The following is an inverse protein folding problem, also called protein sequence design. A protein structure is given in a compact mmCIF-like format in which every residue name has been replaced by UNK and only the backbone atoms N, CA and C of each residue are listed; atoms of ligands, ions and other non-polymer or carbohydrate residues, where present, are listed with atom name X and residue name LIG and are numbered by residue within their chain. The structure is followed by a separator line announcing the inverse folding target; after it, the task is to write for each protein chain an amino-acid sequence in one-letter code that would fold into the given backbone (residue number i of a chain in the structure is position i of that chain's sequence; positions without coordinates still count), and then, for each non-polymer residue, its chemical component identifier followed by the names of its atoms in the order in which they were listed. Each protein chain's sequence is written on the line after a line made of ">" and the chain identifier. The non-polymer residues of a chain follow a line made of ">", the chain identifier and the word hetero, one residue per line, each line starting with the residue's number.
data_IF_944305395684
#
_entry.id   IF_944305395684
#
_cell.length_a   1.000
_cell.length_b   1.000
_cell.length_c   1.000
_cell.angle_alpha   90.00
_cell.angle_beta   90.00
_cell.angle_gamma   90.00
#
_symmetry.space_group_name_H-M   'P 1'
#
loop_
_entity.id
_entity.type
_entity.pdbx_description
1 polymer ?
#
# COMPACT_ATOMS: atom_id res chain seq x y z
N UNK A 1 -29.38 -44.94 9.38
CA UNK A 1 -29.51 -43.32 8.62
C UNK A 1 -28.04 -43.11 8.27
N UNK A 2 -27.78 -42.92 7.21
CA UNK A 2 -26.24 -42.40 6.69
C UNK A 2 -26.49 -41.68 6.26
N UNK A 3 -25.42 -40.25 6.94
CA UNK A 3 -25.73 -38.78 6.42
C UNK A 3 -24.58 -38.61 5.43
N UNK A 4 -25.17 -38.58 4.29
CA UNK A 4 -24.55 -37.85 3.02
C UNK A 4 -23.13 -36.71 3.45
N UNK A 5 -22.37 -36.63 3.17
CA UNK A 5 -21.22 -35.22 3.18
C UNK A 5 -21.99 -34.22 2.25
N UNK A 6 -21.54 -33.23 2.79
CA UNK A 6 -21.72 -31.75 2.50
C UNK A 6 -21.44 -31.44 0.82
N UNK A 7 -22.45 -31.12 0.06
CA UNK A 7 -21.55 -30.85 -1.04
C UNK A 7 -20.45 -29.70 -1.44
N UNK A 8 -19.17 -29.75 -1.40
CA UNK A 8 -18.02 -29.16 -2.25
C UNK A 8 -18.38 -28.03 -3.11
N UNK A 9 -18.50 -26.75 -3.15
CA UNK A 9 -18.57 -26.11 -4.11
C UNK A 9 -17.62 -25.45 -4.83
N UNK A 10 -17.74 -25.75 -6.10
CA UNK A 10 -16.29 -25.47 -7.03
C UNK A 10 -15.90 -23.74 -6.78
N UNK A 11 -14.55 -23.32 -6.52
CA UNK A 11 -14.13 -22.10 -6.79
C UNK A 11 -14.09 -21.43 -8.31
N UNK A 12 -14.15 -19.58 -8.17
CA UNK A 12 -14.07 -19.35 -8.78
C UNK A 12 -14.84 -19.11 -10.52
N UNK A 13 -16.03 -18.12 -10.40
CA UNK A 13 -15.84 -17.05 -12.00
C UNK A 13 -16.28 -15.61 -11.51
N UNK A 14 -15.55 -14.92 -11.66
CA UNK A 14 -15.29 -13.33 -12.04
C UNK A 14 -16.07 -13.03 -12.68
N UNK A 15 -17.19 -12.62 -13.18
CA UNK A 15 -17.80 -11.08 -13.74
C UNK A 15 -19.15 -10.84 -13.59
N UNK A 16 -19.55 -9.65 -12.85
CA UNK A 16 -20.93 -8.85 -13.21
C UNK A 16 -20.42 -7.27 -13.20
N UNK A 17 -20.92 -7.38 -14.84
CA UNK A 17 -20.42 -5.72 -15.07
C UNK A 17 -21.64 -4.54 -14.25
N UNK A 18 -20.37 -3.66 -13.75
CA UNK A 18 -20.67 -2.14 -13.35
C UNK A 18 -21.83 -1.66 -13.42
N UNK A 19 -22.69 -1.15 -12.91
CA UNK A 19 -23.46 -0.04 -13.02
C UNK A 19 -23.75 0.52 -11.60
N UNK A 20 -23.33 1.21 -11.19
CA UNK A 20 -23.05 2.33 -9.82
C UNK A 20 -22.95 1.46 -8.62
N UNK A 21 -21.56 1.77 -8.21
CA UNK A 21 -21.48 1.36 -6.77
C UNK A 21 -21.35 -0.23 -5.83
N UNK A 22 -20.01 -0.36 -5.80
CA UNK A 22 -19.76 -2.03 -5.29
C UNK A 22 -19.27 -3.37 -6.27
N UNK A 23 -17.76 -2.91 -6.66
CA UNK A 23 -17.71 -4.46 -7.30
C UNK A 23 -17.36 -5.55 -6.55
N UNK A 24 -17.66 -5.61 -5.24
CA UNK A 24 -17.24 -6.84 -4.66
C UNK A 24 -18.86 -7.15 -3.31
N UNK A 25 -19.92 -6.70 -3.99
CA UNK A 25 -21.15 -7.20 -2.86
C UNK A 25 -21.40 -8.08 -2.05
N UNK A 26 -20.01 -9.28 -2.70
CA UNK A 26 -20.29 -10.33 -1.95
C UNK A 26 -19.20 -10.49 -0.50
N UNK A 27 -18.15 -9.10 -0.49
CA UNK A 27 -17.34 -9.27 0.74
C UNK A 27 -18.32 -8.37 1.50
N UNK A 28 -19.03 -7.61 1.54
CA UNK A 28 -20.19 -7.61 2.86
C UNK A 28 -21.22 -8.32 3.18
N UNK A 29 -22.04 -9.49 2.44
CA UNK A 29 -22.16 -10.45 3.20
C UNK A 29 -21.45 -11.36 3.52
N UNK A 30 -20.49 -11.55 3.42
CA UNK A 30 -19.46 -12.65 3.27
C UNK A 30 -18.66 -12.21 5.03
N UNK A 31 -18.53 -11.29 5.40
CA UNK A 31 -18.05 -10.64 6.87
C UNK A 31 -19.10 -10.18 7.31
N UNK A 32 -20.51 -9.73 6.93
CA UNK A 32 -21.59 -9.64 7.86
C UNK A 32 -22.37 -10.77 8.11
N UNK A 33 -22.28 -12.16 7.41
CA UNK A 33 -22.59 -13.76 7.89
C UNK A 33 -21.76 -14.32 8.42
N UNK A 34 -20.75 -14.22 8.51
CA UNK A 34 -19.80 -15.07 9.16
C UNK A 34 -19.43 -14.20 10.78
N UNK A 35 -19.18 -12.67 10.57
CA UNK A 35 -18.70 -12.25 11.75
C UNK A 35 -19.92 -11.84 12.58
N UNK A 36 -20.85 -12.65 13.04
CA UNK A 36 -22.06 -12.34 13.69
C UNK A 36 -21.86 -10.67 14.62
N UNK A 37 -20.61 -10.77 15.67
CA UNK A 37 -20.23 -10.13 16.65
C UNK A 37 -19.94 -8.48 16.17
N UNK A 38 -19.92 -8.55 14.62
CA UNK A 38 -19.98 -6.72 13.97
C UNK A 38 -20.83 -7.21 12.81
N UNK A 39 -22.40 -6.94 13.15
CA UNK A 39 -22.88 -6.86 11.96
C UNK A 39 -23.33 -5.61 11.85
N UNK A 40 -23.66 -5.49 10.36
CA UNK A 40 -24.09 -4.25 10.11
C UNK A 40 -24.96 -3.11 10.60
N UNK A 41 -24.56 -2.12 11.39
CA UNK A 41 -25.44 -1.52 11.97
C UNK A 41 -25.91 -0.67 11.27
N UNK A 42 -27.66 -0.39 11.11
CA UNK A 42 -28.46 -0.32 10.57
C UNK A 42 -29.54 1.29 11.17
N UNK A 43 -28.90 2.34 11.01
CA UNK A 43 -29.77 3.51 11.95
C UNK A 43 -30.83 3.28 11.48
N UNK A 44 -31.49 3.58 10.14
CA UNK A 44 -32.75 3.77 9.43
C UNK A 44 -32.82 2.75 8.32
N UNK A 45 -33.94 2.21 8.22
CA UNK A 45 -34.49 1.63 6.97
C UNK A 45 -36.03 1.41 6.81
N UNK A 46 -36.41 2.08 6.11
CA UNK A 46 -37.83 2.43 5.57
C UNK A 46 -38.10 1.52 4.22
N UNK A 47 -39.15 1.09 4.34
CA UNK A 47 -39.68 0.29 3.08
C UNK A 47 -41.11 0.82 2.20
N UNK A 48 -41.01 1.87 1.16
CA UNK A 48 -42.37 2.43 0.72
C UNK A 48 -42.31 1.41 -0.72
N UNK A 49 -43.73 1.43 -1.09
CA UNK A 49 -44.35 1.72 -2.73
C UNK A 49 -43.25 2.57 -3.62
N UNK A 50 -42.68 3.98 -2.69
CA UNK A 50 -41.99 4.83 -3.46
C UNK A 50 -40.26 4.49 -3.69
N UNK A 51 -40.07 3.01 -2.95
CA UNK A 51 -38.51 2.96 -3.10
C UNK A 51 -38.07 2.91 -1.05
N UNK A 52 -36.65 2.18 -1.37
CA UNK A 52 -36.05 1.89 0.53
C UNK A 52 -35.74 3.35 0.68
N UNK A 53 -35.50 4.18 1.87
CA UNK A 53 -34.33 4.80 2.16
C UNK A 53 -33.53 3.26 3.80
N UNK A 54 -32.60 3.79 3.62
CA UNK A 54 -31.61 3.18 4.09
C UNK A 54 -30.13 4.25 4.72
N UNK A 55 -29.65 3.87 6.29
CA UNK A 55 -28.38 4.56 6.80
C UNK A 55 -28.12 3.28 7.22
N UNK A 56 -27.02 2.86 7.06
CA UNK A 56 -26.06 1.64 7.13
C UNK A 56 -24.70 1.52 7.33
N UNK A 57 -23.80 1.26 8.02
CA UNK A 57 -22.65 1.03 8.18
C UNK A 57 -22.32 -0.54 8.84
N UNK A 58 -21.33 -1.24 8.24
CA UNK A 58 -20.63 -2.14 8.82
C UNK A 58 -18.89 -1.97 8.90
N UNK A 59 -18.58 -1.84 9.58
CA UNK A 59 -17.59 -2.02 10.08
C UNK A 59 -16.26 -3.42 10.33
N UNK A 60 -15.16 -3.80 10.14
CA UNK A 60 -14.87 -4.68 10.07
C UNK A 60 -13.18 -4.85 10.48
N UNK A 61 -12.00 -5.19 11.75
CA UNK A 61 -11.07 -5.60 12.39
C UNK A 61 -10.30 -6.52 11.45
N UNK A 62 -10.29 -7.17 10.44
CA UNK A 62 -9.44 -7.73 9.30
C UNK A 62 -8.46 -8.16 10.40
N UNK A 63 -7.45 -7.32 10.58
CA UNK A 63 -6.09 -7.93 11.50
C UNK A 63 -6.88 -9.11 12.71
N UNK A 64 -7.63 -8.42 13.66
CA UNK A 64 -8.32 -9.54 14.51
C UNK A 64 -9.14 -10.58 14.06
N UNK A 65 -9.63 -10.63 12.97
CA UNK A 65 -10.36 -11.81 12.18
C UNK A 65 -9.57 -12.76 11.76
N UNK A 66 -7.82 -12.33 11.19
CA UNK A 66 -7.31 -12.94 10.64
C UNK A 66 -6.67 -14.11 11.66
N UNK A 67 -6.42 -13.50 13.08
CA UNK A 67 -6.24 -14.19 14.05
C UNK A 67 -6.62 -15.58 14.32
N UNK A 68 -8.23 -15.88 14.03
CA UNK A 68 -9.16 -16.47 14.50
C UNK A 68 -9.06 -18.03 13.70
N UNK A 69 -9.16 -18.90 14.77
CA UNK A 69 -8.83 -20.03 14.07
C UNK A 69 -9.87 -20.65 13.01
N UNK A 70 -9.33 -21.48 11.70
CA UNK A 70 -10.39 -21.69 10.78
C UNK A 70 -11.26 -20.63 10.31
N UNK A 71 -10.76 -19.44 10.15
CA UNK A 71 -11.21 -18.11 9.39
C UNK A 71 -10.20 -17.83 8.60
N UNK A 72 -10.49 -17.79 7.01
CA UNK A 72 -10.04 -17.11 6.27
C UNK A 72 -11.02 -16.34 5.20
N UNK A 73 -9.74 -15.18 5.10
CA UNK A 73 -10.92 -13.35 5.08
C UNK A 73 -10.59 -13.43 3.62
N UNK A 74 -11.97 -13.58 3.19
CA UNK A 74 -12.19 -13.06 1.25
C UNK A 74 -11.92 -11.79 0.92
N UNK A 75 -10.93 -10.87 1.88
CA UNK A 75 -11.73 -9.33 1.49
C UNK A 75 -10.69 -8.42 2.13
N UNK A 76 -10.50 -7.80 1.38
CA UNK A 76 -9.62 -6.37 1.98
C UNK A 76 -10.58 -5.39 2.37
N UNK A 77 -11.80 -5.53 1.70
CA UNK A 77 -13.11 -4.77 2.97
C UNK A 77 -13.24 -4.29 4.30
N UNK A 78 -12.86 -3.09 4.99
CA UNK A 78 -12.54 -2.83 6.33
C UNK A 78 -13.79 -1.72 6.70
N UNK A 79 -14.80 -0.84 5.89
CA UNK A 79 -15.81 -0.42 6.20
C UNK A 79 -16.51 -0.03 5.05
N UNK A 80 -17.84 -0.32 4.82
CA UNK A 80 -18.70 0.23 3.99
C UNK A 80 -20.10 0.95 4.86
N UNK A 81 -19.96 2.20 3.98
CA UNK A 81 -21.29 3.08 4.24
C UNK A 81 -22.17 2.91 3.51
N UNK A 82 -23.61 3.04 3.63
CA UNK A 82 -24.47 3.84 2.93
C UNK A 82 -25.61 3.88 3.53
N UNK A 83 -25.77 5.32 2.56
CA UNK A 83 -27.44 6.25 1.96
C UNK A 83 -27.77 6.39 1.20
N UNK A 84 -29.28 6.08 1.46
CA UNK A 84 -30.01 5.89 0.31
C UNK A 84 -31.20 6.66 0.46
N UNK A 85 -32.20 7.11 -0.39
CA UNK A 85 -33.19 7.95 -0.23
C UNK A 85 -34.10 7.62 -1.43
N UNK A 86 -35.25 7.08 -1.20
CA UNK A 86 -36.35 6.06 -2.29
C UNK A 86 -35.60 5.60 -3.79
N UNK A 87 -34.41 4.33 -2.89
CA UNK A 87 -33.89 3.36 -3.81
C UNK A 87 -32.59 4.31 -4.22
N UNK A 88 -32.34 5.75 -4.14
CA UNK A 88 -31.35 6.33 -5.07
C UNK A 88 -29.78 6.69 -3.80
N UNK A 89 -28.82 6.41 -4.51
CA UNK A 89 -27.80 6.67 -4.03
C UNK A 89 -27.15 8.06 -3.27
N UNK A 90 -26.87 8.23 -2.28
CA UNK A 90 -27.12 10.08 -1.51
C UNK A 90 -25.34 9.76 -1.46
N UNK A 91 -25.02 8.33 -0.86
CA UNK A 91 -23.32 8.64 -0.16
C UNK A 91 -23.11 6.93 -0.01
N UNK A 92 -21.93 6.79 -0.53
CA UNK A 92 -21.39 5.26 -0.24
C UNK A 92 -19.81 5.72 -0.70
N UNK A 93 -19.25 5.17 1.17
CA UNK A 93 -18.07 4.62 1.60
C UNK A 93 -17.25 3.46 1.34
N UNK A 94 -16.74 3.22 0.69
CA UNK A 94 -16.28 2.33 0.80
C UNK A 94 -14.41 2.14 1.36
N UNK A 95 -13.94 1.46 2.56
CA UNK A 95 -12.95 1.89 3.10
C UNK A 95 -12.00 0.09 2.46
N UNK A 96 -10.78 0.44 1.57
CA UNK A 96 -9.93 -1.16 1.28
C UNK A 96 -8.75 -1.15 2.32
N UNK A 97 -8.03 -1.99 2.67
CA UNK A 97 -6.83 -2.03 2.44
C UNK A 97 -5.89 -2.73 1.58
N UNK A 98 -4.92 -1.90 1.73
CA UNK A 98 -3.80 -1.89 1.03
C UNK A 98 -2.40 -1.84 1.83
N UNK A 99 -1.45 -1.64 0.72
CA UNK A 99 -0.16 -1.01 1.47
C UNK A 99 0.52 -0.29 0.71
N UNK A 100 1.71 0.77 0.87
CA UNK A 100 2.41 1.70 -0.07
C UNK A 100 3.77 0.72 -0.34
N UNK A 101 4.18 1.17 -1.38
CA UNK A 101 5.53 0.13 -1.54
C UNK A 101 6.26 1.20 -2.31
N UNK A 102 7.70 1.21 -2.12
CA UNK A 102 8.71 -0.08 -1.77
C UNK A 102 8.86 -0.11 -0.26
N UNK A 103 8.22 0.40 0.64
CA UNK A 103 8.69 0.27 2.03
C UNK A 103 7.28 -0.75 2.77
N UNK A 104 5.94 -0.60 2.73
CA UNK A 104 4.61 -1.48 2.83
C UNK A 104 4.01 -1.19 3.83
N UNK A 105 4.42 0.15 4.24
CA UNK A 105 3.08 1.10 5.30
C UNK A 105 2.08 0.62 5.25
N UNK A 106 0.80 0.52 6.08
CA UNK A 106 -0.07 -0.46 6.16
C UNK A 106 -0.92 1.23 5.77
N UNK A 107 -1.90 1.35 4.55
CA UNK A 107 -2.80 2.04 4.22
C UNK A 107 -4.08 1.40 3.89
N UNK A 108 -4.82 2.81 3.55
CA UNK A 108 -6.44 2.48 3.01
C UNK A 108 -7.09 3.44 2.04
N UNK A 109 -7.31 2.62 0.75
CA UNK A 109 -8.20 3.23 -0.14
C UNK A 109 -9.38 3.55 0.84
N UNK A 110 -9.72 4.81 0.31
CA UNK A 110 -10.73 5.32 1.04
C UNK A 110 -11.67 5.79 -1.14
N UNK A 111 -12.71 5.13 -1.00
CA UNK A 111 -13.57 5.32 -2.48
C UNK A 111 -14.93 5.84 -1.56
N UNK A 112 -15.35 7.33 -1.65
CA UNK A 112 -16.32 8.37 -1.50
C UNK A 112 -17.24 7.91 -2.82
N UNK A 113 -18.05 7.50 -3.42
CA UNK A 113 -19.73 8.59 -4.31
C UNK A 113 -20.65 9.05 -3.56
N UNK A 114 -20.89 10.15 -3.67
CA UNK A 114 -21.72 11.26 -3.38
C UNK A 114 -23.07 11.89 -4.37
N UNK A 115 -23.67 11.80 -3.89
CA UNK A 115 -25.08 12.87 -5.13
C UNK A 115 -24.29 13.84 -4.86
N UNK A 116 -24.10 14.69 -6.50
CA UNK A 116 -23.83 16.41 -5.88
C UNK A 116 -24.77 16.55 -6.97
N UNK A 117 -25.37 18.00 -6.29
CA UNK A 117 -25.91 19.20 -7.71
C UNK A 117 -24.82 19.89 -8.25
N UNK A 118 -24.84 20.21 -9.39
CA UNK A 118 -23.58 21.20 -10.00
C UNK A 118 -24.49 22.35 -10.54
N UNK A 119 -23.76 23.59 -10.34
CA UNK A 119 -24.66 24.97 -10.85
C UNK A 119 -24.60 24.78 -11.93
N UNK A 120 -25.53 25.18 -12.86
CA UNK A 120 -25.72 25.13 -14.33
C UNK A 120 -26.24 23.56 -15.40
N UNK A 121 -26.51 22.87 -13.90
CA UNK A 121 -27.05 21.44 -14.27
C UNK A 121 -28.10 21.19 -13.81
N UNK A 122 -29.79 20.81 -14.92
CA UNK A 122 -31.23 20.42 -13.91
C UNK A 122 -30.90 19.05 -13.47
N UNK A 123 -29.65 18.44 -13.01
CA UNK A 123 -29.48 17.06 -12.65
C UNK A 123 -28.31 16.52 -11.54
N UNK A 124 -28.53 15.91 -10.83
CA UNK A 124 -27.42 15.54 -9.84
C UNK A 124 -26.93 14.37 -10.22
N UNK A 125 -25.69 14.39 -10.02
CA UNK A 125 -24.41 13.54 -10.73
C UNK A 125 -23.98 12.63 -9.22
N UNK A 126 -23.41 11.52 -9.69
CA UNK A 126 -22.63 10.62 -8.36
C UNK A 126 -21.24 11.36 -9.04
N UNK A 127 -20.39 11.77 -8.20
CA UNK A 127 -19.10 11.92 -7.81
C UNK A 127 -18.41 11.08 -7.22
N UNK A 128 -17.19 10.33 -7.85
CA UNK A 128 -16.51 9.20 -7.02
C UNK A 128 -15.14 9.99 -6.65
N UNK A 129 -15.16 10.39 -5.78
CA UNK A 129 -13.55 10.46 -5.19
C UNK A 129 -12.94 8.90 -4.35
N UNK A 130 -11.38 9.12 -5.00
CA UNK A 130 -10.79 8.01 -4.25
C UNK A 130 -9.58 8.87 -3.01
N UNK A 131 -9.15 8.22 -2.13
CA UNK A 131 -8.36 9.02 -1.22
C UNK A 131 -7.13 7.85 -0.74
N UNK A 132 -5.73 8.18 -0.54
CA UNK A 132 -5.10 6.92 0.28
C UNK A 132 -4.81 7.35 1.89
N UNK A 133 -5.11 6.79 2.90
CA UNK A 133 -5.16 7.58 4.26
C UNK A 133 -3.55 6.31 5.07
N UNK A 134 -2.60 6.92 5.02
CA UNK A 134 -2.17 5.75 5.70
C UNK A 134 -2.05 5.17 7.39
N UNK A 135 -1.82 4.33 7.88
CA UNK A 135 -2.61 3.42 8.89
C UNK A 135 -1.48 3.41 9.92
N UNK A 136 -0.01 2.86 9.04
CA UNK A 136 0.84 2.93 9.92
C UNK A 136 2.04 3.59 9.31
N UNK A 137 1.77 5.00 9.92
CA UNK A 137 3.25 6.01 9.55
C UNK A 137 4.58 5.24 9.55
N UNK A 138 4.79 4.34 10.67
CA UNK A 138 6.37 4.25 10.99
C UNK A 138 7.01 3.01 10.69
N UNK A 139 7.66 2.48 10.03
CA UNK A 139 7.93 1.21 10.39
C UNK A 139 9.71 1.03 10.23
N UNK A 140 9.90 0.01 11.19
CA UNK A 140 11.00 -0.60 11.51
C UNK A 140 11.55 -1.58 10.79
N UNK A 141 12.85 -1.49 10.27
CA UNK A 141 13.87 -2.18 9.41
C UNK A 141 14.71 -2.78 10.10
N UNK A 142 15.15 -2.28 11.58
CA UNK A 142 16.39 -2.28 12.62
C UNK A 142 16.96 -4.49 12.23
N UNK A 143 17.68 -4.89 12.34
CA UNK A 143 18.32 -6.17 11.75
C UNK A 143 17.12 -7.58 12.86
N UNK A 144 16.42 -7.00 14.14
CA UNK A 144 16.28 -7.90 14.69
C UNK A 144 15.18 -8.98 14.60
N UNK A 145 14.43 -8.75 12.96
CA UNK A 145 13.74 -10.18 12.46
C UNK A 145 14.02 -10.56 11.33
N UNK A 146 14.56 -10.27 10.70
CA UNK A 146 15.05 -11.19 9.35
C UNK A 146 15.96 -10.63 8.46
N UNK A 147 17.04 -11.45 7.62
CA UNK A 147 18.03 -10.96 6.73
C UNK A 147 17.24 -10.18 5.78
N UNK A 148 16.23 -10.16 5.79
CA UNK A 148 15.57 -9.44 4.76
C UNK A 148 15.49 -8.17 4.74
N UNK A 149 15.86 -7.68 6.13
CA UNK A 149 15.95 -5.99 6.09
C UNK A 149 17.11 -5.55 6.05
N UNK A 150 18.34 -6.55 5.82
CA UNK A 150 19.53 -5.94 5.57
C UNK A 150 19.88 -4.67 4.71
N UNK A 151 19.01 -5.01 3.15
CA UNK A 151 19.31 -4.18 2.25
C UNK A 151 18.73 -2.60 1.61
N UNK A 152 19.03 -1.81 3.16
CA UNK A 152 18.46 -0.81 3.03
C UNK A 152 19.16 0.38 4.27
N UNK A 153 19.42 1.77 3.55
CA UNK A 153 20.84 2.56 4.52
C UNK A 153 19.56 2.94 5.50
N UNK A 154 18.44 2.38 6.08
CA UNK A 154 17.61 3.23 7.19
C UNK A 154 16.77 1.75 7.95
N UNK A 155 17.37 1.82 9.00
CA UNK A 155 16.31 1.26 10.39
C UNK A 155 15.48 1.57 10.71
N UNK A 156 14.80 2.84 10.33
CA UNK A 156 13.62 3.15 10.65
C UNK A 156 12.77 4.27 9.08
N UNK A 157 11.60 4.03 8.78
CA UNK A 157 10.99 5.17 8.07
C UNK A 157 9.94 5.20 8.57
N UNK A 158 9.49 6.73 8.29
CA UNK A 158 8.68 7.09 8.48
C UNK A 158 7.63 8.07 7.39
N UNK A 159 6.57 7.65 7.12
CA UNK A 159 5.72 8.66 6.02
C UNK A 159 4.80 9.75 7.19
N UNK A 160 5.26 11.43 6.68
CA UNK A 160 4.80 12.53 7.07
C UNK A 160 3.33 12.91 6.74
N UNK A 161 3.32 12.94 5.61
CA UNK A 161 2.06 12.76 4.67
C UNK A 161 1.38 11.44 5.30
N UNK A 162 0.03 11.74 5.73
CA UNK A 162 -1.10 10.95 6.03
C UNK A 162 -2.14 10.13 5.22
N UNK A 163 -2.90 11.53 4.60
CA UNK A 163 -4.02 11.98 3.69
C UNK A 163 -3.73 12.23 2.25
N UNK A 164 -4.02 11.80 1.15
CA UNK A 164 -4.43 12.44 -0.44
C UNK A 164 -5.05 13.20 -0.08
N UNK A 165 -5.03 14.48 -1.25
CA UNK A 165 -6.34 14.76 -1.86
C UNK A 165 -6.81 13.53 -2.57
N UNK A 166 -8.14 14.09 -3.06
CA UNK A 166 -8.36 12.98 -4.33
C UNK A 166 -7.29 12.71 -5.47
N UNK A 167 -7.46 11.42 -5.75
CA UNK A 167 -6.26 10.83 -6.41
C UNK A 167 -6.67 10.00 -7.30
N UNK A 168 -6.20 9.59 -8.55
CA UNK A 168 -5.89 8.42 -9.67
C UNK A 168 -5.25 7.56 -9.55
N UNK A 169 -5.35 6.48 -10.04
CA UNK A 169 -4.51 5.54 -10.41
C UNK A 169 -3.76 5.29 -11.95
N UNK A 170 -2.35 4.93 -12.05
CA UNK A 170 -2.08 5.05 -13.42
C UNK A 170 -1.55 3.50 -13.62
N UNK A 171 -1.52 2.41 -14.37
CA UNK A 171 -0.85 1.17 -14.41
C UNK A 171 0.57 1.11 -14.11
N UNK A 172 1.16 -0.03 -13.53
CA UNK A 172 2.21 0.13 -12.68
C UNK A 172 2.82 -1.44 -13.72
N UNK A 173 3.14 -0.88 -15.10
CA UNK A 173 3.73 -1.87 -15.68
C UNK A 173 3.06 -2.71 -16.08
N UNK A 174 2.75 -3.96 -16.36
CA UNK A 174 2.15 -5.36 -16.75
C UNK A 174 0.83 -5.62 -15.59
N UNK A 175 1.34 -4.75 -14.31
CA UNK A 175 0.15 -5.08 -13.04
C UNK A 175 -1.04 -4.32 -13.44
N UNK A 176 -2.19 -5.34 -13.22
CA UNK A 176 -3.70 -5.03 -13.41
C UNK A 176 -3.54 -3.53 -12.83
N UNK A 177 -4.40 -2.70 -12.97
CA UNK A 177 -4.77 -1.60 -12.04
C UNK A 177 -5.40 -2.08 -11.01
N UNK A 178 -6.63 -2.63 -10.99
CA UNK A 178 -6.89 -3.74 -9.74
C UNK A 178 -6.21 -4.00 -8.69
N UNK A 179 -5.17 -4.07 -9.25
CA UNK A 179 -4.38 -4.91 -8.09
C UNK A 179 -3.13 -4.17 -7.13
N UNK A 180 -2.71 -3.77 -8.18
CA UNK A 180 -1.56 -1.72 -8.06
C UNK A 180 -1.56 -0.89 -9.16
N UNK A 181 -1.17 0.22 -8.55
CA UNK A 181 -1.15 1.53 -9.33
C UNK A 181 -0.60 2.53 -9.10
N UNK A 182 0.28 3.80 -9.75
CA UNK A 182 1.04 4.58 -9.08
C UNK A 182 0.04 5.78 -8.43
N UNK A 183 0.09 6.37 -7.68
CA UNK A 183 -0.76 7.31 -6.53
C UNK A 183 -0.78 8.15 -7.38
N UNK A 184 -1.79 9.30 -8.55
CA UNK A 184 -1.71 9.90 -8.73
C UNK A 184 -2.69 11.34 -8.37
N UNK A 185 -2.34 12.42 -8.38
CA UNK A 185 -3.32 13.66 -7.87
C UNK A 185 -4.44 13.94 -8.74
N UNK A 186 -5.41 13.72 -8.72
CA UNK A 186 -6.74 13.84 -10.10
C UNK A 186 -6.70 15.22 -10.63
N UNK A 187 -6.47 16.21 -9.57
CA UNK A 187 -6.35 17.80 -10.42
C UNK A 187 -4.85 17.65 -11.40
N UNK A 188 -4.29 17.21 -11.09
CA UNK A 188 -2.70 17.44 -11.70
C UNK A 188 -1.92 16.13 -12.72
N UNK A 189 -3.05 14.94 -12.57
CA UNK A 189 -1.93 13.93 -13.08
C UNK A 189 -0.60 13.51 -12.44
N UNK A 190 -0.02 13.97 -11.65
CA UNK A 190 1.28 14.03 -11.72
C UNK A 190 1.12 13.05 -10.47
N UNK A 191 2.54 12.44 -10.16
CA UNK A 191 2.58 11.01 -9.36
C UNK A 191 2.21 12.32 -7.56
N UNK A 192 1.95 11.70 -6.43
CA UNK A 192 1.40 12.40 -5.27
C UNK A 192 3.06 12.15 -4.96
N UNK A 193 3.64 13.35 -4.53
CA UNK A 193 4.93 13.22 -3.90
C UNK A 193 5.27 13.26 -1.92
N UNK A 194 4.96 11.99 -1.57
CA UNK A 194 5.02 11.70 0.00
C UNK A 194 6.37 12.48 0.63
N UNK A 195 5.89 12.96 1.09
CA UNK A 195 7.10 13.05 2.24
C UNK A 195 7.69 12.05 3.62
N UNK A 196 9.09 11.78 3.24
CA UNK A 196 9.29 10.89 4.07
C UNK A 196 10.67 10.98 5.13
N UNK A 197 10.80 10.64 6.70
CA UNK A 197 11.88 10.91 6.96
C UNK A 197 12.29 9.38 7.45
N UNK A 198 13.40 9.03 7.18
CA UNK A 198 14.15 8.12 7.45
C UNK A 198 15.46 8.37 8.04
N UNK A 199 15.61 7.10 9.12
CA UNK A 199 16.34 7.11 9.85
C UNK A 199 17.71 6.24 9.89
N UNK A 200 18.91 6.77 9.24
CA UNK A 200 19.58 6.19 8.88
C UNK A 200 20.40 4.80 10.08
N UNK A 201 21.65 4.23 10.12
CA UNK A 201 22.65 3.36 10.76
C UNK A 201 23.13 3.97 11.97
N UNK A 202 23.38 5.35 11.83
CA UNK A 202 23.65 5.99 12.66
C UNK A 202 22.71 6.88 14.24
N UNK A 203 21.37 6.62 13.17
CA UNK A 203 20.16 7.62 14.00
C UNK A 203 20.41 9.05 13.77
N UNK A 204 21.03 9.29 12.32
CA UNK A 204 20.58 10.41 11.37
C UNK A 204 19.39 10.10 10.98
N UNK A 205 18.31 11.61 11.21
CA UNK A 205 17.31 11.98 10.08
C UNK A 205 17.66 12.45 8.23
N UNK A 206 16.86 11.53 7.95
CA UNK A 206 17.38 11.59 5.96
C UNK A 206 15.96 12.27 5.59
N UNK A 207 15.52 13.56 5.27
CA UNK A 207 14.35 13.79 4.87
C UNK A 207 14.23 14.11 3.00
N UNK A 208 13.41 13.24 2.31
CA UNK A 208 13.07 13.23 0.89
C UNK A 208 11.48 13.43 0.70
N UNK A 209 11.41 13.32 -0.30
CA UNK A 209 9.76 13.53 -1.10
C UNK A 209 9.84 12.31 -2.07
N UNK A 210 8.92 11.08 -2.59
CA UNK A 210 8.81 10.06 -3.32
C UNK A 210 7.85 9.74 -3.68
N UNK A 211 7.25 9.49 -4.90
CA UNK A 211 5.90 9.00 -5.40
C UNK A 211 5.88 7.09 -4.85
N UNK A 212 4.64 6.93 -4.26
CA UNK A 212 4.92 5.28 -4.20
C UNK A 212 3.60 4.74 -4.69
N UNK A 213 3.62 3.56 -4.69
CA UNK A 213 2.57 2.55 -5.21
C UNK A 213 1.85 2.31 -4.16
N UNK A 214 0.27 2.23 -5.00
CA UNK A 214 -0.61 1.12 -3.70
C UNK A 214 -0.33 -0.18 -4.13
N UNK A 215 -0.83 -0.94 -3.52
CA UNK A 215 -0.87 -2.41 -3.33
C UNK A 215 -1.86 -2.93 -2.44
N UNK A 216 -3.40 -3.14 -3.61
CA UNK A 216 -4.26 -4.20 -2.49
C UNK A 216 -3.70 -5.20 -1.79
N UNK A 217 -4.68 -5.00 -0.75
CA UNK A 217 -3.96 -6.22 0.74
C UNK A 217 -3.84 -7.69 0.03
N UNK A 218 -5.00 -8.24 -0.88
CA UNK A 218 -4.92 -9.45 -1.16
C UNK A 218 -3.56 -10.09 -1.60
N UNK A 219 -2.84 -8.64 -2.62
CA UNK A 219 -1.54 -8.65 -3.19
C UNK A 219 -0.29 -8.54 -2.31
N UNK A 220 -0.56 -7.58 -1.21
CA UNK A 220 0.81 -7.53 -0.51
C UNK A 220 0.72 -8.21 1.30
N UNK A 221 0.32 -8.56 0.63
CA UNK A 221 0.16 -10.38 1.85
C UNK A 221 -0.74 -10.37 3.35
N UNK A 222 -1.75 -9.81 3.13
CA UNK A 222 -2.44 -9.68 4.49
C UNK A 222 -3.02 -10.74 4.79
N UNK A 223 -3.65 -11.46 3.60
CA UNK A 223 -4.64 -12.19 4.01
C UNK A 223 -4.35 -13.67 2.59
N UNK A 224 -4.84 -14.64 3.10
CA UNK A 224 -4.93 -16.38 2.66
C UNK A 224 -5.23 -16.37 0.94
N UNK A 225 -5.30 -15.32 0.34
CA UNK A 225 -6.59 -15.68 -0.39
C UNK A 225 -5.71 -15.70 -2.32
N UNK A 226 -4.34 -14.90 -2.11
CA UNK A 226 -3.53 -14.94 -3.60
C UNK A 226 -2.62 -15.80 -3.86
N UNK A 227 -2.45 -17.25 -4.25
CA UNK A 227 -1.35 -18.18 -4.00
C UNK A 227 0.10 -17.06 -4.67
N UNK A 228 0.88 -17.53 -4.35
CA UNK A 228 2.12 -16.46 -4.34
C UNK A 228 2.52 -16.23 -6.11
N UNK A 229 1.46 -17.21 -6.38
CA UNK A 229 2.44 -17.55 -8.20
C UNK A 229 1.31 -16.17 -8.81
N UNK A 230 0.13 -15.91 -8.23
CA UNK A 230 -0.62 -14.80 -8.65
C UNK A 230 0.29 -13.35 -8.48
N UNK A 231 0.57 -13.11 -7.16
CA UNK A 231 0.93 -11.91 -6.44
C UNK A 231 2.20 -11.67 -7.00
N UNK A 232 3.28 -12.75 -7.42
CA UNK A 232 5.06 -12.22 -7.60
C UNK A 232 4.40 -11.30 -9.33
N UNK A 233 3.78 -11.56 -10.49
CA UNK A 233 4.01 -10.80 -11.39
C UNK A 233 3.49 -9.54 -11.16
N UNK A 234 2.71 -9.14 -10.00
CA UNK A 234 2.03 -7.67 -9.93
C UNK A 234 3.51 -7.09 -9.26
N UNK A 235 4.07 -7.63 -7.79
CA UNK A 235 5.29 -7.31 -6.99
C UNK A 235 6.08 -7.04 -8.14
N UNK A 236 6.63 -7.89 -9.04
CA UNK A 236 7.87 -7.54 -9.68
C UNK A 236 7.22 -6.93 -10.59
N UNK A 237 6.56 -6.42 -11.04
CA UNK A 237 6.01 -4.80 -12.06
C UNK A 237 6.09 -3.82 -10.95
N UNK A 238 6.15 -3.63 -9.70
CA UNK A 238 6.22 -2.55 -8.69
C UNK A 238 7.46 -2.48 -8.54
N UNK A 239 8.38 -3.68 -8.67
CA UNK A 239 9.59 -3.69 -8.09
C UNK A 239 10.36 -2.70 -9.84
N UNK A 240 10.41 -3.50 -10.94
CA UNK A 240 10.30 -2.71 -11.85
C UNK A 240 10.19 -1.39 -12.28
N UNK A 241 9.34 -0.88 -11.87
CA UNK A 241 8.84 0.55 -12.15
C UNK A 241 9.13 1.38 -10.72
N UNK A 242 9.84 1.08 -9.64
CA UNK A 242 9.94 1.65 -8.57
C UNK A 242 11.15 1.76 -9.23
N UNK A 243 12.06 1.21 -9.00
CA UNK A 243 13.63 1.12 -9.63
C UNK A 243 14.14 1.87 -10.73
N UNK A 244 13.33 2.42 -11.79
CA UNK A 244 13.54 3.55 -12.62
C UNK A 244 13.09 5.08 -11.57
N UNK A 245 12.93 5.09 -10.87
CA UNK A 245 12.49 6.20 -10.01
C UNK A 245 13.84 6.83 -9.28
N UNK A 246 14.54 7.46 -9.63
CA UNK A 246 15.78 8.45 -9.06
C UNK A 246 15.06 8.83 -8.09
N UNK A 247 15.17 8.62 -6.49
CA UNK A 247 14.43 9.79 -5.38
C UNK A 247 15.67 10.29 -4.66
N UNK A 248 15.92 12.02 -5.32
CA UNK A 248 16.38 12.62 -4.35
C UNK A 248 16.45 12.63 -2.70
N UNK A 249 18.31 12.64 -2.71
CA UNK A 249 18.45 12.89 -1.54
C UNK A 249 19.12 13.78 -0.69
N UNK A 250 18.86 15.12 -2.16
CA UNK A 250 19.68 16.14 -2.04
C UNK A 250 21.23 16.43 -1.76
N UNK A 251 21.87 15.30 -1.72
CA UNK A 251 23.47 15.31 -1.18
C UNK A 251 23.59 15.36 0.34
N UNK A 252 22.17 14.87 1.08
CA UNK A 252 22.27 14.60 2.55
C UNK A 252 23.43 13.25 2.70
N UNK A 253 23.86 13.16 4.14
CA UNK A 253 24.97 12.20 4.44
C UNK A 253 24.24 10.91 5.39
N UNK A 254 24.83 9.70 4.44
CA UNK A 254 23.69 9.04 4.75
C UNK A 254 24.18 7.47 5.14
N UNK A 255 24.38 7.35 6.53
CA UNK A 255 24.78 5.64 7.14
C UNK A 255 24.59 4.92 6.74
N UNK A 256 25.43 3.96 5.35
CA UNK A 256 24.73 2.94 4.82
C UNK A 256 25.12 1.86 5.32
N UNK A 257 25.65 1.18 6.65
CA UNK A 257 25.72 0.46 7.17
C UNK A 257 25.99 0.59 8.84
N UNK A 258 25.24 -0.14 9.41
CA UNK A 258 25.06 -0.49 10.54
C UNK A 258 27.32 0.01 11.22
N UNK A 259 26.98 1.14 12.18
CA UNK A 259 28.78 1.42 12.70
C UNK A 259 29.59 0.04 13.22
N UNK A 260 30.94 -0.29 12.74
CA UNK A 260 31.77 -1.50 13.30
C UNK A 260 31.73 -1.48 14.83
N UNK A 261 31.50 -0.12 15.21
CA UNK A 261 31.82 0.63 16.61
C UNK A 261 33.51 1.32 16.67
N UNK A 262 34.43 0.70 17.56
CA UNK A 262 35.44 1.63 17.86
C UNK A 262 36.63 2.03 16.59
N UNK A 263 36.49 1.53 15.54
CA UNK A 263 37.48 2.08 14.39
C UNK A 263 37.17 3.37 13.44
N UNK A 264 37.41 4.09 14.00
CA UNK A 264 36.86 5.37 13.50
C UNK A 264 37.33 5.69 11.49
N UNK A 265 37.64 4.74 10.93
CA UNK A 265 38.04 4.54 9.63
C UNK A 265 37.55 3.78 9.12
N UNK A 266 36.82 2.79 9.72
CA UNK A 266 35.56 1.90 9.13
C UNK A 266 34.03 2.80 9.24
N UNK A 267 34.38 3.64 10.46
CA UNK A 267 32.99 3.94 10.77
C UNK A 267 33.08 5.49 9.80
N UNK A 268 33.99 6.13 9.16
CA UNK A 268 33.77 6.95 8.04
C UNK A 268 33.21 6.62 6.88
N UNK A 269 33.82 5.43 6.23
CA UNK A 269 33.84 5.16 5.28
C UNK A 269 32.55 4.64 4.73
N UNK A 270 31.63 4.00 5.39
CA UNK A 270 29.96 4.13 5.72
C UNK A 270 28.72 5.20 5.41
N UNK A 271 29.64 6.81 5.67
CA UNK A 271 28.88 7.70 5.69
C UNK A 271 29.17 8.07 4.21
N UNK A 272 28.00 8.45 3.28
CA UNK A 272 28.09 9.13 1.76
C UNK A 272 27.25 9.97 1.78
N UNK A 273 27.66 11.25 1.28
CA UNK A 273 26.86 12.18 0.54
C UNK A 273 26.23 11.46 -0.48
N UNK A 274 24.68 11.71 -0.35
CA UNK A 274 24.03 11.01 -1.73
C UNK A 274 23.06 12.04 -2.23
N UNK A 275 22.72 11.46 -3.34
CA UNK A 275 22.64 12.49 -4.38
C UNK A 275 21.40 11.74 -4.70
N UNK A 276 21.17 10.66 -5.36
CA UNK A 276 19.68 10.03 -5.23
C UNK A 276 19.92 8.43 -5.04
N UNK A 277 18.57 7.93 -4.43
CA UNK A 277 18.53 6.36 -4.38
C UNK A 277 17.48 5.91 -5.13
N UNK A 278 17.62 5.18 -5.74
CA UNK A 278 16.67 3.76 -6.39
C UNK A 278 16.38 2.96 -5.66
N UNK A 279 15.00 2.80 -5.37
CA UNK A 279 14.36 1.87 -4.35
C UNK A 279 13.80 0.46 -5.37
N UNK A 280 13.94 -0.76 -4.50
CA UNK A 280 13.32 -2.18 -5.07
C UNK A 280 12.63 -2.81 -4.27
N UNK A 281 12.15 -4.03 -4.14
CA UNK A 281 11.93 -4.97 -3.00
C UNK A 281 12.75 -6.00 -2.88
N UNK A 282 12.79 -6.89 -2.34
CA UNK A 282 12.86 -8.64 -1.69
C UNK A 282 11.82 -8.64 -1.47
N UNK A 283 10.98 -9.56 -2.68
CA UNK A 283 9.74 -9.74 -2.56
C UNK A 283 9.55 -11.71 -2.01
N UNK A 284 8.78 -11.75 -0.96
CA UNK A 284 8.88 -13.10 -0.05
C UNK A 284 7.34 -14.04 -0.82
N UNK A 285 7.48 -15.25 -0.43
CA UNK A 285 6.12 -16.49 -1.20
C UNK A 285 5.43 -16.18 0.05
N UNK A 286 5.74 -16.29 1.49
CA UNK A 286 4.87 -15.86 2.38
C UNK A 286 4.93 -14.71 3.09
N UNK A 287 4.16 -14.19 3.64
CA UNK A 287 4.30 -12.77 4.73
C UNK A 287 3.69 -13.67 5.64
N UNK A 288 4.76 -13.06 6.86
CA UNK A 288 4.73 -13.26 8.14
C UNK A 288 3.07 -12.66 8.51
N UNK A 289 2.47 -13.76 9.35
CA UNK A 289 1.03 -12.66 9.31
C UNK A 289 0.83 -11.67 10.03
N UNK A 290 0.01 -10.50 9.20
CA UNK A 290 0.55 -9.00 9.97
C UNK A 290 1.53 -8.12 8.94
N UNK A 291 2.73 -8.69 8.27
CA UNK A 291 3.54 -8.43 7.40
C UNK A 291 3.10 -8.24 6.19
N UNK A 292 3.74 -7.69 4.96
CA UNK A 292 4.10 -7.64 4.07
C UNK A 292 5.12 -8.51 2.83
N UNK A 293 4.94 -9.06 1.81
CA UNK A 293 5.16 -9.76 0.92
C UNK A 293 6.75 -9.01 0.40
N UNK A 294 6.70 -7.86 0.30
CA UNK A 294 7.74 -7.14 -0.20
C UNK A 294 8.66 -6.10 0.90
N UNK A 295 9.84 -6.28 0.96
CA UNK A 295 10.70 -5.83 2.06
C UNK A 295 11.54 -4.65 1.00
N UNK A 296 11.88 -3.40 1.65
CA UNK A 296 12.20 -2.49 0.57
C UNK A 296 13.85 -2.74 0.88
N UNK A 297 14.34 -2.44 -0.54
CA UNK A 297 15.72 -2.42 -0.90
C UNK A 297 16.26 -1.31 -1.72
N UNK A 298 17.56 -1.16 -1.31
CA UNK A 298 18.33 -0.22 -3.03
C UNK A 298 18.82 -1.01 -3.85
N UNK A 299 18.31 -0.27 -5.15
CA UNK A 299 18.17 -1.39 -6.28
C UNK A 299 19.71 -0.25 -6.91
N UNK A 300 19.85 0.77 -6.52
CA UNK A 300 21.28 1.59 -7.07
C UNK A 300 21.33 2.84 -6.69
N UNK A 301 21.98 3.96 -6.05
CA UNK A 301 22.04 4.91 -5.54
C UNK A 301 23.53 5.89 -6.38
N UNK A 302 23.37 6.79 -6.44
CA UNK A 302 24.19 8.28 -6.72
C UNK A 302 24.59 8.92 -5.63
N UNK A 303 26.18 8.17 -5.30
CA UNK A 303 26.41 8.45 -4.16
C UNK A 303 27.88 10.11 -4.51
N UNK A 304 28.69 10.76 -3.38
CA UNK A 304 29.84 11.43 -3.70
C UNK A 304 30.96 10.62 -2.80
N UNK A 305 31.84 10.05 -3.32
CA UNK A 305 33.05 9.56 -2.15
C UNK A 305 34.44 10.74 -2.81
N UNK A 306 34.44 11.17 -1.71
CA UNK A 306 35.18 12.71 -1.48
C UNK A 306 36.65 12.28 -1.87
N UNK A 307 37.20 11.17 -1.29
CA UNK A 307 38.48 11.13 -1.42
C UNK A 307 38.94 10.39 -3.13
N UNK A 308 38.00 10.23 -4.02
CA UNK A 308 37.90 10.22 -5.25
C UNK A 308 37.96 11.59 -5.83
N UNK A 309 36.84 11.96 -5.90
CA UNK A 309 37.06 13.42 -6.70
C UNK A 309 38.09 14.21 -6.01
N UNK A 310 38.74 14.24 -5.12
CA UNK A 310 39.74 14.93 -4.54
C UNK A 310 41.00 13.98 -5.70
N UNK A 311 40.75 12.81 -5.90
CA UNK A 311 42.02 12.44 -6.66
C UNK A 311 42.19 12.65 -7.99
N UNK A 312 40.80 12.25 -8.91
CA UNK A 312 40.95 12.84 -10.09
C UNK A 312 39.97 14.47 -10.66
N UNK A 313 39.82 15.20 -9.26
CA UNK A 313 39.75 16.67 -9.47
C UNK A 313 38.79 16.87 -10.50
N UNK A 314 37.67 15.74 -10.04
CA UNK A 314 36.27 15.66 -10.93
C UNK A 314 35.26 15.54 -10.07
N UNK A 315 34.21 16.46 -9.79
CA UNK A 315 33.07 15.99 -8.86
C UNK A 315 31.94 15.36 -9.74
N UNK A 316 32.20 14.02 -9.99
CA UNK A 316 31.52 13.06 -11.06
C UNK A 316 30.88 12.12 -10.05
N UNK A 317 29.57 12.22 -9.54
CA UNK A 317 28.24 11.46 -8.51
C UNK A 317 29.10 9.57 -9.20
N UNK A 318 29.40 8.97 -7.86
CA UNK A 318 29.34 7.99 -8.25
C UNK A 318 28.34 6.65 -8.25
N UNK A 319 28.39 5.92 -8.91
CA UNK A 319 27.56 4.63 -8.83
C UNK A 319 27.37 3.50 -7.81
N UNK A 320 26.63 3.18 -7.06
CA UNK A 320 26.76 2.18 -6.17
C UNK A 320 25.55 1.63 -6.58
N UNK A 321 25.66 -0.48 -5.99
CA UNK A 321 24.83 -1.32 -5.74
C UNK A 321 24.94 -1.96 -5.40
N UNK A 322 23.51 -2.91 -4.58
CA UNK A 322 24.09 -4.02 -3.60
C UNK A 322 24.49 -5.55 -4.69
N UNK A 323 25.85 -5.80 -4.25
CA UNK A 323 26.93 -6.70 -4.87
C UNK A 323 25.85 -7.24 -5.17
N UNK A 324 25.97 -8.58 -6.61
CA UNK A 324 24.79 -9.30 -6.86
C UNK A 324 24.97 -10.98 -6.03
N UNK A 325 26.34 -10.94 -5.21
CA UNK A 325 26.43 -11.78 -3.99
C UNK A 325 25.15 -11.97 -2.94
N UNK A 326 24.55 -10.74 -2.81
CA UNK A 326 23.77 -10.49 -1.61
C UNK A 326 22.49 -10.21 -2.14
N UNK A 327 22.41 -10.31 -3.28
CA UNK A 327 20.79 -10.55 -4.41
C UNK A 327 20.39 -12.10 -3.86
#
# INVERSE_FOLDING_TARGET
>A
MTIMPSPTFPFIKVVANDVGGIKERWSVVDLSGRYHDNPINVNSLMLTSMGAWLDSKGSWDTDVLATQPGVSISTELLQWEHRATMGRDQYVKIVKFGRVYPFGHKAVEITITERKVKPGFPFAFLEQEKFIMIRQPVLDYSLESSVMKRNLPFKRVELRTLNTPPITGTVVGSAPIADAYWIKVAASGQDFPWAVVATDWDGSEVKFTTPLIFVRGFVAGAYDEVPYTNAKPVLDSCATAMAKVAVSMGGQKIAWAKSPGSDPLKSQARVLPTNSIKFTSNNVDQAVPGETRFYPQVSQANVQLDAIEEMTNQSAGTTIRVASMYQ
#
